data_IF_148388923526
#
_entry.id   IF_148388923526
#
_cell.length_a   1.000
_cell.length_b   1.000
_cell.length_c   1.000
_cell.angle_alpha   90.00
_cell.angle_beta   90.00
_cell.angle_gamma   90.00
#
_symmetry.space_group_name_H-M   'P 1'
#
loop_
_entity.id
_entity.type
_entity.pdbx_description
1 polymer ?
#
# COMPACT_ATOMS: atom_id res chain seq x y z
N UNK A 1 42.49 -9.63 -32.16
CA UNK A 1 43.47 -9.28 -33.44
C UNK A 1 44.31 -8.45 -33.24
N UNK A 2 45.61 -8.54 -33.23
CA UNK A 2 46.86 -8.41 -34.29
C UNK A 2 47.66 -6.91 -33.38
N UNK A 3 48.64 -7.55 -32.76
CA UNK A 3 49.88 -7.67 -33.81
C UNK A 3 50.61 -6.17 -33.70
N UNK A 4 52.06 -5.89 -33.49
CA UNK A 4 53.20 -6.47 -33.69
C UNK A 4 54.11 -5.60 -33.36
N UNK A 5 55.36 -5.30 -32.70
CA UNK A 5 56.40 -5.67 -32.73
C UNK A 5 57.50 -4.94 -32.46
N UNK A 6 58.64 -4.83 -31.52
CA UNK A 6 59.89 -5.05 -32.13
C UNK A 6 60.57 -4.21 -32.85
N UNK A 7 61.79 -3.61 -32.72
CA UNK A 7 63.21 -4.22 -32.38
C UNK A 7 64.16 -2.53 -32.64
N UNK A 8 65.01 -3.31 -32.00
CA UNK A 8 66.40 -3.68 -32.33
C UNK A 8 67.20 -2.56 -33.17
N UNK A 9 68.37 -2.08 -32.46
CA UNK A 9 69.91 -2.93 -32.45
C UNK A 9 70.72 -1.86 -32.36
N UNK A 10 71.40 -1.62 -31.42
CA UNK A 10 72.87 -1.84 -31.83
C UNK A 10 73.61 -1.68 -32.83
N UNK A 11 74.87 -0.79 -31.88
CA UNK A 11 75.82 -0.77 -32.95
C UNK A 11 77.32 0.14 -32.20
N UNK A 12 78.25 -0.68 -31.34
CA UNK A 12 79.74 -1.02 -31.50
C UNK A 12 80.73 -0.43 -32.50
N UNK A 13 81.68 0.30 -32.01
CA UNK A 13 82.91 -0.16 -32.64
C UNK A 13 83.92 1.03 -31.39
N UNK A 14 84.47 0.41 -30.96
CA UNK A 14 85.89 -0.11 -30.93
C UNK A 14 86.79 0.89 -31.98
N UNK A 15 88.05 1.80 -30.52
CA UNK A 15 89.13 1.64 -31.63
C UNK A 15 90.17 2.72 -30.58
N UNK A 16 91.00 1.92 -30.46
CA UNK A 16 92.35 2.32 -30.52
C UNK A 16 92.96 3.46 -29.52
N UNK A 17 93.91 2.81 -28.78
CA UNK A 17 94.95 3.23 -27.80
C UNK A 17 95.87 4.41 -28.05
N UNK A 18 96.18 5.75 -27.61
CA UNK A 18 97.92 5.41 -27.41
C UNK A 18 97.94 5.96 -26.32
N UNK A 19 99.05 5.86 -25.81
CA UNK A 19 99.97 6.02 -24.46
C UNK A 19 100.81 7.33 -24.52
N UNK A 20 101.21 7.82 -23.33
CA UNK A 20 102.08 9.06 -23.36
C UNK A 20 102.08 9.23 -21.68
N UNK A 21 102.90 8.35 -21.45
CA UNK A 21 103.49 8.59 -19.64
C UNK A 21 104.51 9.66 -20.46
N UNK A 22 104.06 10.41 -19.19
CA UNK A 22 105.02 11.87 -18.72
C UNK A 22 104.86 12.64 -17.36
N UNK A 23 105.44 12.35 -16.61
CA UNK A 23 105.72 13.58 -15.49
C UNK A 23 104.35 14.68 -14.88
N UNK A 24 103.69 14.37 -14.30
CA UNK A 24 103.45 15.64 -13.22
C UNK A 24 104.29 15.16 -11.87
N UNK A 25 104.72 16.22 -11.28
CA UNK A 25 104.50 16.39 -9.87
C UNK A 25 103.30 16.49 -8.80
N UNK A 26 103.34 16.00 -8.42
CA UNK A 26 102.08 16.76 -7.39
C UNK A 26 103.09 17.41 -6.08
N UNK A 27 102.38 18.93 -6.05
CA UNK A 27 102.95 19.62 -5.54
C UNK A 27 102.21 20.31 -4.35
N UNK A 28 102.12 19.80 -3.17
CA UNK A 28 101.22 19.77 -1.78
C UNK A 28 100.97 21.63 -1.67
N UNK A 29 99.91 22.03 -2.12
CA UNK A 29 99.60 23.04 -1.92
C UNK A 29 99.32 23.16 -0.19
N UNK A 30 99.42 23.65 0.88
CA UNK A 30 99.23 23.78 2.04
C UNK A 30 98.17 25.25 2.14
N UNK A 31 96.92 24.57 2.19
CA UNK A 31 95.90 26.06 2.21
C UNK A 31 96.04 26.93 3.59
N UNK A 32 96.33 28.38 3.07
CA UNK A 32 96.34 28.81 4.64
C UNK A 32 95.41 28.94 5.45
N UNK A 33 95.78 28.90 6.86
CA UNK A 33 94.55 29.17 7.68
C UNK A 33 93.37 29.83 8.05
N UNK A 34 93.31 31.28 7.06
CA UNK A 34 92.51 32.08 6.74
C UNK A 34 91.64 31.16 6.13
N UNK A 35 91.90 30.13 4.88
CA UNK A 35 90.68 29.42 4.00
C UNK A 35 89.80 28.26 4.88
N UNK A 36 90.63 27.66 6.04
CA UNK A 36 89.78 26.84 6.85
C UNK A 36 88.88 27.09 7.78
N UNK A 37 89.45 28.40 8.37
CA UNK A 37 88.18 29.74 9.47
C UNK A 37 86.96 29.89 8.39
N UNK A 38 86.74 30.25 7.36
CA UNK A 38 86.42 30.69 5.81
C UNK A 38 85.06 29.64 6.15
N UNK A 39 85.94 28.84 5.77
CA UNK A 39 84.75 27.48 5.46
C UNK A 39 83.82 26.71 6.80
N UNK A 40 84.85 26.85 7.88
CA UNK A 40 84.14 26.38 9.52
C UNK A 40 82.97 27.64 9.26
N UNK A 41 82.96 28.64 9.09
CA UNK A 41 81.56 30.37 9.73
C UNK A 41 81.07 29.59 8.26
N UNK A 42 81.56 29.45 7.02
CA UNK A 42 80.39 29.04 6.21
C UNK A 42 79.42 27.46 6.42
N UNK A 43 79.94 27.00 7.15
CA UNK A 43 79.56 25.38 7.03
C UNK A 43 78.36 25.84 8.96
N UNK A 44 78.65 26.82 9.71
CA UNK A 44 78.22 27.48 10.48
C UNK A 44 76.98 28.24 10.22
N UNK A 45 77.11 28.75 9.57
CA UNK A 45 76.14 29.38 8.90
C UNK A 45 74.78 28.55 7.75
N UNK A 46 75.48 28.00 7.32
CA UNK A 46 74.50 27.03 6.59
C UNK A 46 73.75 26.13 7.33
N UNK A 47 74.49 25.71 8.59
CA UNK A 47 73.64 24.95 9.94
C UNK A 47 72.85 26.19 10.51
N UNK A 48 72.82 27.12 10.96
CA UNK A 48 71.96 28.25 11.46
C UNK A 48 70.66 28.54 10.42
N UNK A 49 70.87 28.66 9.03
CA UNK A 49 70.25 28.99 8.31
C UNK A 49 69.40 27.65 7.51
N UNK A 50 70.09 26.45 7.98
CA UNK A 50 69.15 25.05 7.41
C UNK A 50 68.55 25.02 9.02
N UNK A 51 68.99 25.64 9.66
CA UNK A 51 67.68 25.12 11.31
C UNK A 51 66.58 26.47 10.83
N UNK A 52 67.70 27.96 10.81
CA UNK A 52 66.09 29.07 10.39
C UNK A 52 65.13 28.61 9.02
N UNK A 53 65.77 27.77 8.00
CA UNK A 53 64.48 27.17 7.17
C UNK A 53 64.06 26.51 7.70
N UNK A 54 64.58 25.26 8.28
CA UNK A 54 63.64 24.32 9.19
C UNK A 54 62.62 25.01 10.12
N UNK A 55 63.29 25.94 10.58
CA UNK A 55 62.15 26.70 11.86
C UNK A 55 61.03 27.49 11.34
N UNK A 56 61.03 28.10 10.28
CA UNK A 56 60.36 28.67 9.04
C UNK A 56 59.39 27.62 8.30
N UNK A 57 59.47 26.58 7.91
CA UNK A 57 59.09 25.67 7.14
C UNK A 57 58.32 25.04 8.15
N UNK A 58 57.88 24.31 9.31
CA UNK A 58 57.44 24.02 10.47
C UNK A 58 56.80 24.46 11.03
N UNK A 59 56.87 26.31 11.24
CA UNK A 59 55.68 26.99 11.56
C UNK A 59 54.49 26.80 10.71
N UNK A 60 53.96 26.15 10.64
CA UNK A 60 52.12 26.07 9.83
C UNK A 60 51.84 27.49 9.70
N UNK A 61 51.10 27.67 8.65
CA UNK A 61 49.98 29.15 8.56
C UNK A 61 49.17 29.01 9.85
N UNK A 62 49.56 30.21 10.37
CA UNK A 62 49.01 30.86 11.87
C UNK A 62 48.05 32.05 11.92
N UNK A 63 46.70 31.86 12.13
CA UNK A 63 46.05 33.00 12.05
C UNK A 63 45.53 33.21 13.43
N UNK A 64 45.60 34.77 13.90
CA UNK A 64 45.02 35.20 15.26
C UNK A 64 43.48 35.63 14.99
N UNK A 65 42.40 34.71 16.04
CA UNK A 65 41.41 35.20 15.78
C UNK A 65 40.66 35.46 17.50
N UNK A 66 40.02 36.29 17.31
CA UNK A 66 39.33 36.52 18.36
C UNK A 66 38.23 35.52 19.09
N UNK A 67 38.96 35.28 20.49
CA UNK A 67 38.03 33.71 20.89
C UNK A 67 36.28 34.01 21.19
N UNK A 68 35.76 35.31 21.26
CA UNK A 68 34.38 35.44 20.93
C UNK A 68 33.54 35.45 19.97
N UNK A 69 34.52 35.00 18.80
CA UNK A 69 33.93 34.89 17.31
C UNK A 69 33.63 33.59 17.06
N UNK A 70 34.54 32.64 17.61
CA UNK A 70 34.28 31.22 17.55
C UNK A 70 33.48 30.56 19.30
N UNK A 71 32.57 29.66 18.05
CA UNK A 71 31.88 28.56 18.86
C UNK A 71 32.93 27.38 19.17
N UNK A 72 33.03 27.39 20.52
CA UNK A 72 34.16 26.07 21.28
C UNK A 72 32.83 25.19 21.83
N UNK A 73 32.66 23.57 21.44
CA UNK A 73 32.53 22.94 22.26
C UNK A 73 33.47 21.90 22.53
N UNK A 74 32.52 21.22 23.98
CA UNK A 74 33.26 20.27 24.47
C UNK A 74 33.11 18.52 23.80
N UNK A 75 33.59 17.69 23.76
CA UNK A 75 33.29 16.37 23.31
C UNK A 75 33.07 15.44 24.33
N UNK A 76 32.10 15.29 24.37
CA UNK A 76 31.18 14.34 25.42
C UNK A 76 30.61 12.83 24.89
N UNK A 77 30.86 12.20 26.03
CA UNK A 77 30.72 10.96 26.01
C UNK A 77 29.38 10.72 26.27
N UNK A 78 28.46 10.31 25.06
CA UNK A 78 26.87 9.77 25.25
C UNK A 78 25.92 8.85 24.47
N UNK A 79 24.83 8.54 24.66
CA UNK A 79 24.47 7.80 23.37
C UNK A 79 23.81 8.89 22.40
N UNK A 80 24.24 7.82 21.40
CA UNK A 80 24.47 8.75 19.81
C UNK A 80 22.62 8.00 19.50
N UNK A 81 21.79 8.85 19.22
CA UNK A 81 20.28 8.72 18.80
C UNK A 81 20.63 8.78 17.18
N UNK A 82 20.20 7.77 16.51
CA UNK A 82 20.08 7.60 15.19
C UNK A 82 18.86 7.97 15.02
N UNK A 83 17.94 9.34 15.01
CA UNK A 83 16.71 9.77 14.29
C UNK A 83 16.54 10.47 13.72
N UNK A 84 15.31 10.89 12.81
CA UNK A 84 15.02 11.58 11.68
C UNK A 84 13.83 12.32 12.43
N UNK A 85 13.50 13.87 12.26
CA UNK A 85 12.66 14.35 12.83
C UNK A 85 11.64 14.59 11.50
N UNK A 86 10.35 13.67 11.80
CA UNK A 86 9.20 13.56 10.87
C UNK A 86 8.09 14.48 11.18
N UNK A 87 7.33 14.92 10.11
CA UNK A 87 5.64 14.89 10.30
C UNK A 87 4.49 14.13 9.89
N UNK A 88 3.89 13.73 10.81
CA UNK A 88 2.73 12.84 10.54
C UNK A 88 1.39 13.30 10.31
N UNK A 89 0.39 12.98 9.53
CA UNK A 89 -1.23 12.59 9.30
C UNK A 89 -1.94 12.09 10.05
N UNK A 90 -2.43 12.73 11.31
CA UNK A 90 -3.41 11.61 11.33
C UNK A 90 -4.35 11.23 10.89
N UNK A 91 -5.16 9.91 10.62
CA UNK A 91 -6.03 9.72 9.39
C UNK A 91 -6.70 8.45 10.61
N UNK A 92 -7.98 7.93 10.58
CA UNK A 92 -8.63 6.92 11.04
C UNK A 92 -7.69 5.65 10.92
N UNK A 93 -7.88 4.31 11.70
CA UNK A 93 -7.39 3.23 11.26
C UNK A 93 -8.13 2.66 10.27
N UNK A 94 -9.47 2.57 10.21
CA UNK A 94 -10.27 2.09 8.83
C UNK A 94 -11.37 3.57 8.58
N UNK A 95 -11.33 3.34 7.66
CA UNK A 95 -12.45 4.20 6.48
C UNK A 95 -13.18 3.32 5.83
N UNK A 96 -14.61 3.52 5.55
CA UNK A 96 -15.51 2.65 5.13
C UNK A 96 -16.06 3.64 4.17
N UNK A 97 -15.83 3.65 2.60
CA UNK A 97 -16.42 4.54 1.70
C UNK A 97 -17.95 4.50 1.57
N UNK A 98 -18.56 5.14 1.57
CA UNK A 98 -20.19 5.77 1.74
C UNK A 98 -20.25 6.06 0.46
N UNK A 99 -20.92 5.31 -1.38
CA UNK A 99 -21.33 5.60 -2.40
C UNK A 99 -22.47 5.18 -2.42
N UNK A 100 -23.55 6.05 -3.06
CA UNK A 100 -24.62 5.76 -4.01
C UNK A 100 -24.82 4.30 -4.72
N UNK A 101 -25.13 3.18 -4.40
CA UNK A 101 -25.59 1.83 -5.21
C UNK A 101 -26.53 2.43 -6.40
N UNK A 102 -27.34 2.94 -6.23
CA UNK A 102 -28.09 3.26 -7.25
C UNK A 102 -28.20 5.16 -7.24
N UNK A 103 -28.53 5.56 -8.19
CA UNK A 103 -28.68 6.84 -8.75
C UNK A 103 -29.45 7.88 -8.08
N UNK A 104 -29.74 8.98 -7.64
CA UNK A 104 -31.61 9.41 -8.16
C UNK A 104 -31.31 10.91 -6.71
N UNK A 105 -32.52 11.36 -6.61
CA UNK A 105 -32.52 13.07 -5.87
C UNK A 105 -32.31 13.02 -4.38
N UNK A 106 -31.90 13.54 -3.66
CA UNK A 106 -31.62 13.49 -2.73
C UNK A 106 -33.04 13.95 -2.01
N UNK A 107 -34.14 12.86 -1.42
CA UNK A 107 -35.07 13.45 -1.05
C UNK A 107 -35.07 13.86 0.50
N UNK A 108 -34.44 13.20 1.80
CA UNK A 108 -34.02 13.65 2.65
C UNK A 108 -32.76 12.83 3.18
N UNK A 109 -32.35 13.96 4.19
CA UNK A 109 -31.11 13.74 4.75
C UNK A 109 -31.79 13.70 6.63
N UNK A 110 -31.06 12.15 6.67
CA UNK A 110 -31.56 11.74 8.05
C UNK A 110 -30.19 12.00 9.43
N UNK A 111 -29.21 12.09 8.73
CA UNK A 111 -28.03 12.10 9.73
C UNK A 111 -27.04 13.21 9.25
N UNK A 112 -26.72 13.80 10.24
CA UNK A 112 -25.51 15.34 9.86
C UNK A 112 -24.03 14.33 10.00
N UNK A 113 -23.37 15.13 9.02
CA UNK A 113 -21.74 15.08 9.04
C UNK A 113 -21.47 15.51 10.38
N UNK A 114 -20.23 14.73 10.31
CA UNK A 114 -19.89 14.33 12.21
C UNK A 114 -20.48 13.19 13.12
N UNK A 115 -21.36 12.90 12.81
CA UNK A 115 -22.18 12.35 13.75
C UNK A 115 -22.04 10.85 14.06
N UNK A 116 -22.36 10.22 15.04
CA UNK A 116 -21.78 8.60 15.13
C UNK A 116 -23.25 7.97 14.77
N UNK A 117 -22.83 6.99 13.74
CA UNK A 117 -24.05 5.97 13.52
C UNK A 117 -23.22 4.50 13.49
N UNK A 118 -24.83 3.96 13.94
CA UNK A 118 -24.70 2.75 13.66
C UNK A 118 -24.82 1.56 12.39
N UNK A 119 -24.00 0.73 12.44
CA UNK A 119 -24.52 -0.60 11.44
C UNK A 119 -26.01 -0.89 10.50
N UNK A 120 -26.39 -0.29 9.84
CA UNK A 120 -27.49 -0.54 9.32
C UNK A 120 -28.38 0.75 9.70
N UNK A 121 -28.43 1.68 10.23
CA UNK A 121 -28.63 2.91 10.56
C UNK A 121 -29.02 3.80 9.27
N UNK A 122 -30.00 4.24 8.68
CA UNK A 122 -30.63 5.28 7.71
C UNK A 122 -29.93 6.72 7.98
N UNK A 123 -28.78 7.07 6.34
CA UNK A 123 -28.43 8.26 6.81
C UNK A 123 -28.99 9.38 5.44
N UNK A 124 -29.84 8.39 4.58
CA UNK A 124 -30.11 9.39 3.80
C UNK A 124 -31.16 8.40 2.53
N UNK A 125 -32.25 9.56 2.44
CA UNK A 125 -33.29 8.85 1.59
C UNK A 125 -32.86 9.47 0.08
N UNK A 126 -32.84 8.81 -0.80
CA UNK A 126 -33.15 9.34 -2.16
C UNK A 126 -34.00 8.61 -3.05
N UNK A 127 -34.63 9.22 -4.29
CA UNK A 127 -35.90 8.71 -4.96
C UNK A 127 -35.34 9.05 -6.42
N UNK A 128 -35.71 7.62 -7.25
CA UNK A 128 -36.03 7.48 -8.26
C UNK A 128 -37.00 7.38 -8.85
N UNK A 129 -37.48 7.81 -9.64
CA UNK A 129 -38.91 7.87 -10.53
C UNK A 129 -38.94 6.57 -11.61
N UNK A 130 -37.69 6.47 -12.26
CA UNK A 130 -37.13 5.66 -13.30
C UNK A 130 -37.31 3.88 -12.91
N UNK A 131 -36.74 3.85 -11.62
CA UNK A 131 -36.43 2.87 -10.53
C UNK A 131 -37.49 2.27 -10.09
N UNK A 132 -38.38 2.81 -9.71
CA UNK A 132 -40.12 2.81 -9.24
C UNK A 132 -40.83 2.01 -10.12
N UNK A 133 -40.68 2.79 -11.62
CA UNK A 133 -41.18 2.63 -12.68
C UNK A 133 -40.86 0.92 -12.81
N UNK A 134 -39.63 0.95 -13.05
CA UNK A 134 -39.28 -0.65 -13.27
C UNK A 134 -40.09 -1.68 -12.34
N UNK A 135 -39.46 -1.19 -11.20
CA UNK A 135 -40.38 -2.11 -9.83
C UNK A 135 -41.93 -2.64 -10.13
N UNK A 136 -42.57 -1.60 -10.49
CA UNK A 136 -44.01 -1.42 -11.16
C UNK A 136 -43.71 -2.57 -12.44
N UNK A 137 -43.58 -1.99 -13.30
CA UNK A 137 -43.54 -3.04 -14.64
C UNK A 137 -42.92 -4.63 -14.52
N UNK A 138 -41.75 -4.74 -13.47
CA UNK A 138 -41.97 -6.17 -12.92
C UNK A 138 -42.88 -6.67 -12.22
N UNK A 139 -43.52 -5.99 -11.44
CA UNK A 139 -44.88 -6.42 -10.35
C UNK A 139 -46.27 -7.10 -11.58
N UNK A 140 -46.09 -6.09 -12.46
CA UNK A 140 -47.08 -6.48 -13.54
C UNK A 140 -47.08 -7.86 -14.15
N UNK A 141 -45.56 -7.70 -14.47
CA UNK A 141 -45.39 -9.07 -15.33
C UNK A 141 -45.11 -10.06 -14.81
N UNK A 142 -45.20 -10.38 -13.41
CA UNK A 142 -44.85 -11.81 -12.53
C UNK A 142 -46.46 -11.60 -12.29
N UNK A 143 -47.41 -10.90 -12.09
CA UNK A 143 -49.24 -10.79 -11.90
C UNK A 143 -49.67 -11.30 -13.06
N UNK A 144 -49.09 -11.11 -14.30
CA UNK A 144 -49.88 -11.28 -15.78
C UNK A 144 -49.09 -12.79 -15.59
N UNK A 145 -47.34 -13.07 -15.49
CA UNK A 145 -47.44 -14.61 -15.60
C UNK A 145 -48.33 -15.30 -14.18
N UNK A 146 -48.66 -15.10 -13.15
CA UNK A 146 -49.20 -15.81 -12.27
C UNK A 146 -50.99 -16.36 -13.22
N UNK A 147 -51.12 -15.21 -13.13
CA UNK A 147 -52.68 -15.09 -14.13
C UNK A 147 -52.99 -16.33 -15.17
N UNK A 148 -51.59 -16.06 -16.27
CA UNK A 148 -51.25 -17.25 -17.02
C UNK A 148 -51.34 -18.76 -16.21
N UNK A 149 -50.61 -19.23 -15.51
CA UNK A 149 -50.69 -19.99 -15.04
C UNK A 149 -51.73 -20.72 -14.57
N UNK A 150 -52.12 -19.80 -13.36
CA UNK A 150 -53.54 -20.41 -13.26
C UNK A 150 -54.72 -20.49 -14.61
N UNK A 151 -54.80 -19.79 -15.48
CA UNK A 151 -55.74 -20.08 -16.69
C UNK A 151 -55.31 -21.48 -17.24
N UNK A 152 -53.97 -21.80 -17.11
CA UNK A 152 -53.32 -23.54 -17.84
C UNK A 152 -53.75 -24.22 -16.54
N UNK A 153 -53.56 -24.23 -15.88
CA UNK A 153 -54.24 -24.99 -14.17
C UNK A 153 -55.61 -25.38 -14.49
N UNK A 154 -56.44 -24.76 -14.44
CA UNK A 154 -57.76 -24.60 -14.68
C UNK A 154 -57.96 -25.46 -16.36
N UNK A 155 -57.84 -24.59 -17.35
CA UNK A 155 -57.97 -25.95 -18.55
C UNK A 155 -57.38 -27.61 -18.61
N UNK A 156 -56.12 -27.76 -17.91
CA UNK A 156 -55.57 -28.71 -17.36
C UNK A 156 -56.94 -29.72 -16.68
N UNK A 157 -57.18 -28.86 -15.32
CA UNK A 157 -58.00 -29.91 -14.71
C UNK A 157 -59.79 -30.44 -15.45
N UNK A 158 -59.70 -29.09 -16.13
CA UNK A 158 -61.45 -29.59 -17.64
C UNK A 158 -61.13 -30.67 -18.49
N UNK A 159 -59.74 -30.65 -18.83
CA UNK A 159 -58.99 -31.27 -19.77
C UNK A 159 -59.04 -33.22 -19.03
N UNK A 160 -58.89 -33.27 -17.96
CA UNK A 160 -59.06 -34.06 -17.25
C UNK A 160 -60.23 -34.53 -16.94
N UNK A 161 -60.88 -33.90 -16.53
CA UNK A 161 -62.32 -34.45 -16.01
C UNK A 161 -63.16 -34.97 -17.08
N UNK A 162 -63.09 -34.46 -18.57
CA UNK A 162 -63.55 -34.68 -19.82
C UNK A 162 -63.04 -35.94 -20.05
N UNK A 163 -61.51 -36.49 -19.88
CA UNK A 163 -61.06 -37.23 -20.21
C UNK A 163 -61.76 -38.86 -19.12
N UNK A 164 -61.82 -38.71 -17.98
CA UNK A 164 -62.63 -39.26 -16.96
C UNK A 164 -64.04 -39.09 -17.42
N UNK A 165 -64.77 -38.29 -17.93
CA UNK A 165 -66.21 -38.52 -18.30
C UNK A 165 -65.82 -39.51 -19.20
N UNK A 166 -65.48 -39.39 -20.54
CA UNK A 166 -65.17 -40.24 -21.76
C UNK A 166 -64.80 -42.13 -21.30
N UNK A 167 -64.23 -42.10 -20.38
CA UNK A 167 -63.68 -43.61 -19.73
C UNK A 167 -64.42 -44.22 -19.02
N UNK A 168 -65.37 -43.72 -18.56
CA UNK A 168 -66.44 -43.69 -17.42
C UNK A 168 -67.67 -43.97 -18.90
N UNK A 169 -68.02 -43.44 -19.51
CA UNK A 169 -68.86 -43.81 -20.62
C UNK A 169 -68.26 -45.46 -21.27
N UNK A 170 -67.01 -45.34 -21.42
CA UNK A 170 -66.82 -46.36 -22.25
C UNK A 170 -66.48 -47.87 -21.32
N UNK A 171 -66.51 -47.67 -20.41
CA UNK A 171 -66.30 -49.04 -19.33
C UNK A 171 -67.61 -49.35 -19.08
N UNK A 172 -68.98 -48.48 -19.11
CA UNK A 172 -69.91 -48.72 -19.17
C UNK A 172 -70.70 -49.31 -20.28
N UNK A 173 -70.47 -48.97 -21.26
CA UNK A 173 -70.58 -49.97 -22.64
C UNK A 173 -70.07 -51.35 -22.81
N UNK A 174 -68.84 -51.39 -22.24
CA UNK A 174 -68.03 -52.15 -22.03
C UNK A 174 -68.84 -53.42 -21.52
N UNK A 175 -69.23 -52.84 -20.32
CA UNK A 175 -69.87 -53.41 -18.93
C UNK A 175 -71.52 -54.14 -19.12
N UNK A 176 -72.09 -53.42 -20.04
CA UNK A 176 -73.16 -53.50 -20.67
C UNK A 176 -73.44 -54.87 -22.01
N UNK A 177 -72.20 -54.22 -23.22
CA UNK A 177 -71.61 -55.29 -23.80
C UNK A 177 -71.67 -57.12 -23.33
N UNK A 178 -70.73 -56.72 -22.68
CA UNK A 178 -70.27 -58.10 -21.59
C UNK A 178 -71.37 -58.99 -21.12
N UNK A 179 -71.88 -58.26 -20.76
CA UNK A 179 -73.52 -59.02 -19.96
C UNK A 179 -74.37 -59.66 -20.91
N UNK A 180 -74.49 -58.49 -22.29
CA UNK A 180 -75.05 -59.03 -23.13
C UNK A 180 -75.06 -59.78 -23.97
N UNK A 181 -73.82 -60.40 -24.28
CA UNK A 181 -72.82 -61.25 -24.63
C UNK A 181 -73.12 -63.08 -24.06
N UNK A 182 -73.06 -62.26 -22.58
CA UNK A 182 -73.26 -63.63 -21.49
C UNK A 182 -74.69 -64.69 -21.40
N UNK A 183 -75.56 -63.26 -21.63
CA UNK A 183 -76.90 -63.80 -22.36
C UNK A 183 -77.26 -64.45 -23.50
N UNK A 184 -76.65 -63.84 -24.70
CA UNK A 184 -76.69 -64.14 -25.86
C UNK A 184 -76.43 -65.56 -26.15
N UNK A 185 -74.95 -65.68 -25.25
CA UNK A 185 -74.38 -67.17 -25.58
C UNK A 185 -74.97 -68.51 -24.74
N UNK A 186 -75.67 -67.76 -23.35
CA UNK A 186 -76.84 -68.68 -22.77
C UNK A 186 -77.77 -69.13 -23.42
N UNK A 187 -78.54 -68.56 -24.74
CA UNK A 187 -79.32 -68.57 -25.68
C UNK A 187 -79.25 -69.42 -26.50
N UNK A 188 -77.62 -68.87 -27.36
CA UNK A 188 -77.89 -69.94 -28.32
C UNK A 188 -77.25 -71.27 -27.99
N UNK A 189 -76.33 -72.06 -27.02
CA UNK A 189 -76.68 -72.83 -26.18
C UNK A 189 -77.88 -73.90 -26.70
N UNK A 190 -79.07 -73.20 -26.64
CA UNK A 190 -80.88 -73.98 -26.92
C UNK A 190 -80.52 -73.53 -28.13
N UNK A 191 -79.99 -72.57 -29.21
CA UNK A 191 -80.67 -73.42 -30.98
C UNK A 191 -81.72 -71.48 -30.90
N UNK A 192 -81.28 -70.88 -29.77
CA UNK A 192 -82.69 -69.70 -30.08
C UNK A 192 -82.11 -67.82 -30.61
N UNK A 193 -80.69 -67.97 -30.75
CA UNK A 193 -80.01 -66.87 -30.95
C UNK A 193 -79.09 -67.14 -32.26
N UNK A 194 -78.99 -66.57 -33.39
CA UNK A 194 -77.67 -66.68 -34.20
C UNK A 194 -75.84 -66.43 -33.88
N UNK A 195 -75.31 -67.25 -34.48
CA UNK A 195 -73.86 -67.25 -34.14
C UNK A 195 -73.47 -65.90 -34.55
N UNK A 196 -74.36 -65.38 -35.86
CA UNK A 196 -73.76 -64.05 -36.43
C UNK A 196 -73.84 -63.15 -35.26
N UNK A 197 -75.07 -62.74 -34.28
CA UNK A 197 -75.34 -61.73 -33.90
C UNK A 197 -74.36 -61.59 -32.48
N UNK A 198 -73.94 -63.25 -31.99
CA UNK A 198 -73.06 -62.98 -30.60
C UNK A 198 -71.60 -62.96 -31.23
N UNK A 199 -71.26 -62.83 -32.73
CA UNK A 199 -69.94 -62.36 -33.48
C UNK A 199 -70.06 -60.88 -33.28
N UNK A 200 -71.47 -60.04 -33.82
CA UNK A 200 -71.49 -58.83 -33.74
C UNK A 200 -71.37 -57.95 -32.71
N UNK A 201 -71.83 -58.78 -31.61
CA UNK A 201 -71.89 -58.07 -30.37
C UNK A 201 -70.55 -58.39 -29.84
N UNK A 202 -69.68 -59.26 -29.68
CA UNK A 202 -68.25 -59.72 -29.76
C UNK A 202 -67.29 -58.25 -30.85
N UNK A 203 -67.41 -58.47 -32.02
CA UNK A 203 -66.61 -57.23 -33.25
C UNK A 203 -66.56 -55.62 -31.83
N UNK A 204 -68.32 -55.22 -31.80
CA UNK A 204 -68.49 -54.20 -30.88
C UNK A 204 -67.80 -53.88 -29.76
N UNK A 205 -67.79 -55.15 -28.99
CA UNK A 205 -67.50 -55.01 -27.36
C UNK A 205 -65.34 -54.99 -27.38
N UNK A 206 -64.90 -55.89 -28.60
CA UNK A 206 -63.74 -55.36 -29.13
C UNK A 206 -63.28 -53.71 -29.38
N UNK A 207 -64.28 -53.43 -30.61
CA UNK A 207 -63.61 -51.91 -30.85
C UNK A 207 -63.72 -51.12 -29.08
N UNK A 208 -64.98 -51.28 -28.45
CA UNK A 208 -65.19 -50.87 -26.97
C UNK A 208 -63.98 -50.65 -26.58
N UNK A 209 -63.12 -51.89 -26.21
CA UNK A 209 -62.04 -52.20 -25.29
C UNK A 209 -60.80 -51.19 -26.29
N UNK A 210 -60.70 -51.87 -27.77
CA UNK A 210 -59.75 -51.20 -28.09
C UNK A 210 -59.40 -49.37 -28.30
N UNK A 211 -60.80 -49.04 -28.03
CA UNK A 211 -61.04 -47.54 -27.85
C UNK A 211 -60.99 -47.18 -26.38
N UNK A 212 -60.89 -47.94 -25.56
CA UNK A 212 -60.36 -47.71 -23.94
C UNK A 212 -59.01 -47.75 -23.87
N UNK A 213 -58.05 -48.70 -24.73
CA UNK A 213 -56.99 -48.58 -24.52
C UNK A 213 -56.29 -47.47 -25.23
N UNK A 214 -56.43 -46.90 -26.34
CA UNK A 214 -56.61 -45.41 -26.92
C UNK A 214 -56.26 -44.23 -26.04
N UNK A 215 -57.79 -44.62 -25.72
CA UNK A 215 -58.03 -43.36 -24.88
C UNK A 215 -57.37 -42.98 -23.58
N UNK A 216 -56.70 -43.95 -23.29
CA UNK A 216 -56.04 -44.77 -21.90
C UNK A 216 -54.84 -44.08 -22.10
N UNK A 217 -53.94 -44.58 -23.16
CA UNK A 217 -52.77 -44.00 -23.63
C UNK A 217 -52.37 -42.30 -24.20
N UNK A 218 -53.81 -41.94 -24.66
CA UNK A 218 -54.20 -40.49 -25.06
C UNK A 218 -54.22 -39.71 -23.48
N UNK A 219 -54.72 -40.03 -22.16
CA UNK A 219 -54.69 -39.66 -21.38
C UNK A 219 -53.44 -39.21 -20.84
N UNK A 220 -52.71 -40.41 -20.91
CA UNK A 220 -51.19 -40.66 -20.04
C UNK A 220 -50.32 -39.29 -20.78
N UNK A 221 -50.44 -39.57 -22.19
CA UNK A 221 -49.62 -38.67 -22.94
C UNK A 221 -50.11 -37.29 -22.23
N UNK A 222 -51.21 -36.91 -22.84
CA UNK A 222 -52.18 -35.18 -22.17
C UNK A 222 -51.07 -35.25 -21.02
N UNK A 223 -51.12 -35.88 -19.67
CA UNK A 223 -50.97 -35.77 -18.39
C UNK A 223 -49.54 -35.55 -18.67
N UNK A 224 -48.73 -36.25 -19.24
CA UNK A 224 -47.10 -36.26 -19.09
C UNK A 224 -47.07 -34.59 -20.09
N UNK A 225 -47.59 -34.16 -21.15
CA UNK A 225 -47.23 -32.85 -21.88
C UNK A 225 -47.63 -32.18 -20.45
N UNK A 226 -48.91 -32.06 -20.41
CA UNK A 226 -49.25 -30.91 -19.46
C UNK A 226 -48.14 -30.85 -17.83
N UNK A 227 -47.72 -31.93 -17.58
CA UNK A 227 -46.74 -31.74 -16.35
C UNK A 227 -45.47 -30.97 -16.80
N UNK A 228 -44.64 -30.97 -18.01
CA UNK A 228 -44.24 -31.11 -18.68
C UNK A 228 -44.12 -29.30 -18.76
N UNK A 229 -45.21 -28.86 -19.42
CA UNK A 229 -45.50 -27.31 -19.79
C UNK A 229 -45.86 -26.84 -18.38
N UNK A 230 -46.29 -27.46 -17.20
CA UNK A 230 -46.39 -26.64 -16.28
C UNK A 230 -45.08 -26.77 -15.01
N UNK A 231 -44.21 -27.16 -15.27
CA UNK A 231 -42.95 -27.16 -14.73
C UNK A 231 -42.19 -26.31 -15.33
N UNK A 232 -42.22 -26.07 -16.92
CA UNK A 232 -41.68 -24.97 -17.62
C UNK A 232 -42.44 -24.14 -17.17
N UNK A 233 -43.66 -23.10 -17.30
CA UNK A 233 -44.29 -21.99 -16.57
C UNK A 233 -43.51 -21.90 -15.07
N UNK A 234 -43.28 -22.67 -14.37
CA UNK A 234 -43.24 -22.79 -12.77
C UNK A 234 -41.27 -22.45 -12.77
N UNK A 235 -40.88 -22.78 -13.81
CA UNK A 235 -39.29 -22.13 -13.90
C UNK A 235 -39.27 -20.66 -14.05
N UNK A 236 -40.19 -20.35 -15.64
CA UNK A 236 -40.40 -18.90 -15.63
C UNK A 236 -40.84 -18.21 -14.75
N UNK A 237 -41.47 -18.87 -13.78
CA UNK A 237 -42.82 -18.17 -12.96
C UNK A 237 -41.25 -17.45 -11.73
N UNK A 238 -40.41 -18.50 -11.11
CA UNK A 238 -39.38 -18.04 -10.06
C UNK A 238 -38.81 -17.18 -10.95
N UNK A 239 -38.07 -17.32 -11.80
CA UNK A 239 -37.07 -16.44 -12.95
C UNK A 239 -37.83 -14.99 -12.80
N UNK A 240 -39.24 -14.72 -13.17
CA UNK A 240 -39.77 -13.38 -13.21
C UNK A 240 -39.80 -13.15 -11.50
N UNK A 241 -39.48 -13.78 -10.61
CA UNK A 241 -40.08 -13.53 -9.31
C UNK A 241 -38.52 -12.95 -9.15
N UNK A 242 -37.47 -13.77 -8.86
CA UNK A 242 -36.04 -13.55 -8.64
C UNK A 242 -35.52 -12.02 -9.24
N UNK A 243 -36.26 -11.74 -10.43
CA UNK A 243 -36.08 -10.70 -11.39
C UNK A 243 -37.17 -9.49 -10.32
N UNK A 244 -38.05 -9.61 -9.98
CA UNK A 244 -39.01 -7.92 -9.46
C UNK A 244 -38.13 -8.08 -8.05
N UNK A 245 -37.55 -9.62 -7.05
CA UNK A 245 -36.96 -9.17 -6.29
C UNK A 245 -35.29 -8.30 -5.88
N UNK A 246 -34.79 -8.27 -6.73
CA UNK A 246 -33.65 -7.58 -8.15
C UNK A 246 -34.13 -6.25 -7.85
N UNK A 247 -35.08 -6.01 -8.13
CA UNK A 247 -35.66 -4.67 -9.13
C UNK A 247 -35.99 -3.69 -7.31
N UNK A 248 -36.62 -4.86 -6.56
CA UNK A 248 -37.14 -4.08 -5.11
C UNK A 248 -35.89 -4.21 -4.17
N UNK A 249 -34.85 -4.54 -4.40
CA UNK A 249 -33.67 -4.91 -3.78
C UNK A 249 -33.21 -2.96 -4.32
N UNK A 250 -32.86 -3.32 -5.64
CA UNK A 250 -32.23 -1.54 -6.23
C UNK A 250 -32.91 -0.49 -5.45
N UNK A 251 -34.46 -0.39 -5.65
CA UNK A 251 -35.28 0.41 -5.07
C UNK A 251 -34.58 0.33 -3.60
N UNK A 252 -34.87 -0.38 -2.64
CA UNK A 252 -34.48 -0.37 -1.16
C UNK A 252 -32.76 -0.04 -1.04
N UNK A 253 -32.00 0.16 -1.72
CA UNK A 253 -30.54 0.70 -1.95
C UNK A 253 -30.62 2.34 -2.36
N UNK A 254 -32.15 2.81 -2.46
CA UNK A 254 -31.90 3.94 -2.36
C UNK A 254 -32.25 4.43 -0.72
N UNK A 255 -32.17 3.76 -0.23
CA UNK A 255 -32.28 4.40 1.62
C UNK A 255 -31.18 4.24 1.77
N UNK A 256 -30.08 5.13 1.86
CA UNK A 256 -28.44 4.92 2.13
C UNK A 256 -28.37 4.43 3.50
N UNK A 257 -27.82 3.26 4.06
CA UNK A 257 -27.68 3.01 5.15
C UNK A 257 -25.99 3.16 5.51
N UNK A 258 -25.50 2.88 6.67
CA UNK A 258 -24.41 2.97 7.40
C UNK A 258 -24.01 1.77 7.26
N UNK A 259 -22.92 0.83 6.38
CA UNK A 259 -22.59 -0.14 5.99
C UNK A 259 -21.84 -1.04 7.54
N UNK A 260 -20.82 -0.02 8.15
CA UNK A 260 -20.78 -0.26 9.80
C UNK A 260 -20.78 1.18 10.44
N UNK A 261 -20.46 0.72 11.64
CA UNK A 261 -20.88 1.23 12.79
C UNK A 261 -19.58 2.37 12.78
N UNK A 262 -19.05 3.60 12.95
CA UNK A 262 -18.40 4.68 13.21
C UNK A 262 -19.09 6.22 12.76
N UNK A 263 -17.85 6.97 12.61
CA UNK A 263 -18.68 8.11 12.44
C UNK A 263 -18.42 8.93 11.29
N UNK A 264 -19.57 9.37 11.00
CA UNK A 264 -20.01 9.57 9.27
C UNK A 264 -18.91 11.14 9.10
N UNK A 265 -18.57 10.97 8.33
CA UNK A 265 -17.35 12.31 7.70
C UNK A 265 -17.27 12.51 6.00
N UNK A 266 -17.33 13.74 5.77
CA UNK A 266 -17.45 14.53 4.45
C UNK A 266 -18.75 13.78 3.60
N UNK A 267 -19.84 14.10 4.77
CA UNK A 267 -21.61 14.15 4.36
C UNK A 267 -21.78 15.48 3.70
N UNK A 268 -21.60 15.58 2.62
CA UNK A 268 -21.68 17.29 1.79
C UNK A 268 -23.07 17.01 1.32
N UNK A 269 -24.14 16.64 1.33
CA UNK A 269 -25.23 16.16 0.35
C UNK A 269 -26.34 17.09 0.72
N UNK A 270 -26.77 17.92 -0.27
CA UNK A 270 -28.04 18.67 0.16
C UNK A 270 -29.53 17.86 -0.46
N UNK A 271 -30.26 18.32 0.32
CA UNK A 271 -32.02 17.69 -0.50
C UNK A 271 -32.24 18.53 -1.51
N UNK A 272 -32.96 17.54 -2.33
CA UNK A 272 -33.01 17.89 -3.98
C UNK A 272 -31.57 18.06 -4.56
N UNK A 273 -30.09 17.69 -4.07
CA UNK A 273 -29.21 17.48 -5.13
C UNK A 273 -29.41 16.24 -5.83
N UNK A 274 -28.82 15.69 -7.31
CA UNK A 274 -28.99 14.31 -7.79
C UNK A 274 -27.28 14.11 -8.06
N UNK A 275 -27.58 12.56 -7.65
CA UNK A 275 -26.83 11.69 -6.93
C UNK A 275 -26.51 10.81 -8.44
N UNK A 276 -25.74 10.75 -9.10
CA UNK A 276 -25.14 9.44 -10.28
C UNK A 276 -24.80 8.12 -9.43
N UNK A 277 -25.31 7.06 -9.68
CA UNK A 277 -25.11 5.65 -9.20
C UNK A 277 -23.36 5.70 -9.08
N UNK A 278 -22.46 5.05 -7.83
CA UNK A 278 -21.24 5.15 -7.72
C UNK A 278 -21.24 6.59 -7.32
N UNK A 279 -21.92 7.11 -7.24
CA UNK A 279 -21.35 8.65 -6.84
C UNK A 279 -20.95 8.89 -5.28
N UNK A 280 -19.75 9.23 -4.61
CA UNK A 280 -19.38 9.29 -3.37
C UNK A 280 -20.30 10.28 -2.36
N UNK A 281 -21.11 9.61 -1.70
CA UNK A 281 -21.53 10.25 -0.61
C UNK A 281 -21.21 10.53 1.11
N UNK A 282 -19.92 10.05 0.76
CA UNK A 282 -19.25 10.24 2.24
C UNK A 282 -18.31 9.08 2.79
N UNK A 283 -17.90 9.24 4.02
CA UNK A 283 -17.41 8.00 4.47
C UNK A 283 -17.82 7.95 5.96
N UNK A 284 -17.78 6.29 6.53
CA UNK A 284 -17.43 6.18 8.00
C UNK A 284 -15.77 5.75 8.35
N UNK A 285 -16.02 6.82 9.25
CA UNK A 285 -13.92 6.52 9.83
C UNK A 285 -14.81 5.62 11.42
N UNK A 286 -13.46 5.08 11.36
CA UNK A 286 -13.31 4.39 13.18
C UNK A 286 -13.16 5.26 14.39
N UNK A 287 -14.08 5.71 14.61
CA UNK A 287 -13.84 7.00 15.32
C UNK A 287 -12.73 6.41 17.11
N UNK A 288 -12.53 5.34 17.34
CA UNK A 288 -11.67 5.08 18.11
C UNK A 288 -10.16 4.61 18.29
N UNK A 289 -9.77 4.34 16.32
CA UNK A 289 -8.64 3.83 16.42
C UNK A 289 -8.21 5.19 15.26
N UNK A 290 -6.65 5.11 15.20
CA UNK A 290 -6.10 6.41 14.56
C UNK A 290 -4.64 5.44 14.10
N UNK A 291 -4.10 6.34 12.97
CA UNK A 291 -2.77 6.26 13.01
C UNK A 291 -2.62 7.36 12.21
N UNK A 292 -1.03 6.88 12.09
CA UNK A 292 -0.41 8.54 11.70
C UNK A 292 0.41 8.01 10.33
N UNK A 293 -0.22 8.85 9.31
CA UNK A 293 0.72 8.69 8.06
C UNK A 293 1.70 9.65 7.96
N UNK A 294 3.21 9.08 7.59
CA UNK A 294 3.89 10.13 7.60
C UNK A 294 4.50 9.79 6.63
N UNK A 295 5.52 10.73 5.32
CA UNK A 295 5.77 10.70 4.22
C UNK A 295 7.17 11.08 4.63
N UNK A 296 7.85 10.14 4.09
CA UNK A 296 9.54 9.99 4.57
C UNK A 296 10.24 9.97 3.00
N UNK A 297 11.80 11.05 3.25
CA UNK A 297 12.44 10.81 1.96
C UNK A 297 12.96 9.49 1.52
N UNK A 298 12.77 9.49 0.26
CA UNK A 298 13.39 8.10 -0.53
C UNK A 298 14.61 7.97 -0.18
N UNK A 299 15.61 8.76 0.35
CA UNK A 299 16.93 8.28 0.77
C UNK A 299 16.84 8.11 1.89
N UNK A 300 16.10 7.53 2.67
CA UNK A 300 15.61 7.24 3.69
C UNK A 300 15.12 5.41 3.61
N UNK A 301 14.69 5.11 2.29
CA UNK A 301 13.73 3.81 2.10
C UNK A 301 14.75 2.33 2.49
N UNK A 302 16.01 2.41 2.48
CA UNK A 302 16.80 1.24 2.70
C UNK A 302 17.04 1.26 3.94
N UNK A 303 16.93 2.39 4.96
CA UNK A 303 16.69 2.16 6.04
C UNK A 303 15.52 2.44 7.55
N UNK A 304 14.51 2.23 6.67
CA UNK A 304 13.16 1.94 6.98
C UNK A 304 12.54 1.09 6.98
N UNK A 305 12.54 0.05 8.57
CA UNK A 305 11.48 -0.91 8.04
C UNK A 305 10.35 -1.23 9.30
N UNK A 306 9.79 -2.22 8.95
CA UNK A 306 8.34 -2.89 10.01
C UNK A 306 8.92 -2.80 11.28
N UNK A 307 8.37 -2.26 12.24
CA UNK A 307 8.15 -2.30 14.16
C UNK A 307 9.92 -1.09 14.08
N UNK A 308 10.02 -0.19 13.53
CA UNK A 308 10.84 0.94 13.72
C UNK A 308 10.00 1.74 14.82
N UNK A 309 10.73 1.78 15.85
CA UNK A 309 10.43 2.65 17.47
C UNK A 309 10.55 4.02 16.59
N UNK A 310 8.97 4.73 16.46
CA UNK A 310 8.72 6.47 17.00
C UNK A 310 8.87 7.05 17.81
N UNK A 311 8.88 8.24 18.40
CA UNK A 311 7.96 9.32 19.06
C UNK A 311 7.64 10.08 18.82
N UNK A 312 6.14 10.31 19.08
CA UNK A 312 5.48 11.50 18.67
C UNK A 312 4.91 12.36 19.76
N UNK A 313 5.26 13.69 19.52
CA UNK A 313 4.76 14.80 20.72
C UNK A 313 3.22 15.27 20.29
N UNK A 314 2.66 15.18 20.97
CA UNK A 314 1.59 15.85 21.66
C UNK A 314 0.99 16.44 22.99
N UNK A 315 0.49 17.93 22.90
CA UNK A 315 0.05 18.47 24.03
C UNK A 315 1.28 18.32 25.32
N UNK A 316 2.86 17.95 24.94
CA UNK A 316 3.80 17.83 25.98
C UNK A 316 3.80 16.50 26.50
N UNK A 317 3.35 15.66 25.57
CA UNK A 317 3.33 14.55 26.00
C UNK A 317 3.75 13.87 25.20
N UNK A 318 4.95 12.20 25.37
CA UNK A 318 5.42 11.58 24.22
C UNK A 318 4.43 10.51 24.48
N UNK A 319 4.27 10.10 22.98
CA UNK A 319 3.66 8.84 22.39
C UNK A 319 4.53 7.73 21.56
N UNK A 320 4.61 6.84 22.17
CA UNK A 320 5.04 5.71 21.37
C UNK A 320 4.78 5.10 20.22
N UNK A 321 5.15 5.11 19.36
CA UNK A 321 4.68 4.56 18.27
C UNK A 321 5.46 3.79 17.24
N UNK A 322 4.87 2.85 16.03
CA UNK A 322 5.78 1.65 15.38
C UNK A 322 5.24 1.86 13.85
N UNK A 323 6.22 1.44 13.03
CA UNK A 323 5.80 1.30 11.87
C UNK A 323 5.35 -0.05 11.58
N UNK A 324 3.85 0.44 11.19
CA UNK A 324 2.62 -0.84 10.96
C UNK A 324 2.76 -1.52 9.75
N UNK A 325 3.27 -0.26 8.55
CA UNK A 325 3.25 -0.43 6.87
C UNK A 325 3.44 0.19 6.37
N UNK A 326 4.48 0.16 5.70
CA UNK A 326 5.62 0.92 4.58
C UNK A 326 4.61 0.47 3.02
N UNK A 327 4.40 1.27 2.41
CA UNK A 327 3.93 1.80 0.91
C UNK A 327 5.26 2.04 0.21
N UNK A 328 5.68 1.15 -0.70
CA UNK A 328 7.19 0.80 -1.66
C UNK A 328 7.39 2.06 -2.80
N UNK A 329 5.79 2.91 -2.89
CA UNK A 329 5.43 3.73 -4.13
C UNK A 329 6.26 5.07 -4.01
N UNK A 330 7.21 5.15 -4.28
CA UNK A 330 8.02 6.93 -4.24
C UNK A 330 7.20 7.68 -5.31
N UNK A 331 6.63 8.72 -4.78
CA UNK A 331 6.04 9.48 -5.26
C UNK A 331 6.41 11.16 -4.71
N UNK A 332 6.97 11.86 -5.60
CA UNK A 332 7.44 13.45 -5.70
C UNK A 332 9.03 13.44 -4.64
N UNK A 333 10.10 12.27 -4.72
CA UNK A 333 10.73 11.50 -4.05
C UNK A 333 10.64 11.02 -2.67
N UNK A 334 9.48 11.01 -2.47
CA UNK A 334 8.98 10.39 -0.65
C UNK A 334 8.40 8.98 -0.74
N UNK A 335 8.15 8.56 -0.06
CA UNK A 335 7.47 7.41 0.23
C UNK A 335 6.53 7.38 1.56
N UNK A 336 5.23 6.98 1.95
CA UNK A 336 4.71 6.60 2.51
C UNK A 336 4.70 6.02 3.80
N UNK A 337 4.86 6.28 4.95
CA UNK A 337 4.37 4.80 5.81
C UNK A 337 3.34 4.78 6.77
N UNK A 338 2.75 4.26 7.37
CA UNK A 338 1.74 3.94 8.69
C UNK A 338 1.80 3.37 10.00
N UNK A 339 2.00 4.09 10.73
CA UNK A 339 2.66 4.03 11.99
C UNK A 339 1.37 4.13 12.96
N UNK A 340 1.39 3.26 13.94
CA UNK A 340 0.42 2.94 15.00
C UNK A 340 1.13 3.08 16.56
N UNK A 341 -0.14 3.83 17.09
CA UNK A 341 0.38 4.07 18.29
C UNK A 341 0.09 2.64 19.47
N UNK A 342 1.33 3.04 20.33
CA UNK A 342 1.58 2.06 21.40
C UNK A 342 -0.04 2.33 22.50
N UNK A 343 -0.27 3.25 22.78
CA UNK A 343 -1.45 3.93 23.55
C UNK A 343 -2.00 5.10 22.30
N UNK A 344 -3.36 4.83 22.57
CA UNK A 344 -3.67 6.13 21.79
C UNK A 344 -3.97 7.61 22.34
N UNK A 345 -3.59 8.54 21.74
CA UNK A 345 -3.62 9.52 22.20
C UNK A 345 -5.11 10.51 22.37
N UNK A 346 -5.65 10.87 23.74
CA UNK A 346 -7.16 11.05 23.85
C UNK A 346 -7.19 12.79 23.17
N UNK A 347 -8.06 12.83 22.61
CA UNK A 347 -8.61 14.54 22.13
C UNK A 347 -7.59 14.87 20.96
N UNK A 348 -6.88 13.88 19.73
CA UNK A 348 -7.00 14.21 18.77
C UNK A 348 -8.18 13.88 17.86
N UNK A 349 -7.61 15.03 16.41
CA UNK A 349 -8.80 15.15 15.92
C UNK A 349 -8.10 14.32 14.27
N UNK A 350 -8.76 13.80 13.64
CA UNK A 350 -8.75 13.74 12.06
C UNK A 350 -8.05 14.68 11.11
N UNK A 351 -6.87 14.79 10.58
CA UNK A 351 -6.37 15.48 10.18
C UNK A 351 -5.06 16.15 10.51
N UNK A 352 -5.44 16.51 11.91
CA UNK A 352 -4.32 16.61 12.67
C UNK A 352 -2.47 16.60 12.47
N UNK A 353 -1.81 17.54 12.37
CA UNK A 353 -0.70 17.15 12.07
C UNK A 353 0.32 16.79 13.64
N UNK A 354 1.21 15.72 13.72
CA UNK A 354 2.19 15.63 14.82
C UNK A 354 3.39 15.42 14.40
N UNK A 355 4.38 16.14 15.65
CA UNK A 355 5.89 16.10 15.16
C UNK A 355 5.99 14.84 15.95
N UNK A 356 7.24 14.05 14.69
CA UNK A 356 7.85 12.71 15.53
C UNK A 356 8.84 12.70 15.34
N UNK A 357 9.82 11.98 16.22
CA UNK A 357 11.43 11.26 15.66
C UNK A 357 10.87 9.67 15.52
N UNK A 358 11.52 9.60 14.21
CA UNK A 358 11.99 8.19 13.77
C UNK A 358 12.93 7.62 14.25
N UNK A 359 13.36 6.56 14.88
CA UNK A 359 14.80 6.04 15.22
C UNK A 359 15.21 5.23 14.03
N UNK A 360 16.17 5.14 13.65
CA UNK A 360 16.99 4.71 12.63
C UNK A 360 17.43 3.28 12.26
N UNK A 361 18.46 3.32 13.88
CA UNK A 361 18.99 1.88 14.03
C UNK A 361 19.39 2.51 15.73
N UNK A 362 19.86 1.34 16.19
CA UNK A 362 20.45 0.98 17.47
C UNK A 362 20.95 2.15 18.09
N UNK A 363 20.91 2.59 19.53
CA UNK A 363 21.35 3.81 20.54
C UNK A 363 22.47 2.89 20.95
N UNK A 364 23.79 3.99 20.32
CA UNK A 364 24.98 3.27 21.14
C UNK A 364 25.94 4.43 21.46
N UNK A 365 26.50 3.73 22.61
CA UNK A 365 27.89 4.60 23.27
C UNK A 365 28.46 5.32 22.18
N UNK A 366 29.07 6.53 22.00
CA UNK A 366 29.80 7.03 21.06
C UNK A 366 30.08 8.24 21.71
N UNK A 367 31.54 8.71 20.89
CA UNK A 367 31.50 10.55 21.53
C UNK A 367 31.52 10.82 20.52
N UNK A 368 30.98 12.39 21.29
CA UNK A 368 29.34 13.35 20.48
C UNK A 368 30.07 14.46 20.50
N UNK A 369 29.93 15.33 19.29
CA UNK A 369 30.32 16.74 19.20
C UNK A 369 28.64 17.33 18.93
N UNK A 370 28.93 18.50 19.31
CA UNK A 370 27.51 19.09 18.51
C UNK A 370 27.73 19.35 17.29
N UNK A 371 26.75 19.09 16.51
CA UNK A 371 26.33 19.36 14.79
C UNK A 371 26.59 21.23 14.84
N UNK A 372 27.46 21.28 13.92
CA UNK A 372 27.83 23.04 13.24
C UNK A 372 28.03 22.94 12.30
N UNK A 373 28.13 24.15 11.73
CA UNK A 373 28.95 24.60 10.33
C UNK A 373 30.30 24.27 9.87
N UNK A 374 31.07 24.01 10.78
CA UNK A 374 32.20 23.43 10.68
C UNK A 374 32.31 21.99 9.38
N UNK A 375 31.38 21.48 10.01
CA UNK A 375 31.41 19.91 8.98
C UNK A 375 31.29 20.39 7.44
N UNK A 376 30.67 21.69 7.29
CA UNK A 376 30.03 21.59 5.91
C UNK A 376 31.33 22.43 4.92
N UNK A 377 32.53 22.80 5.99
CA UNK A 377 33.58 23.49 5.05
C UNK A 377 34.58 22.75 4.96
N UNK A 378 34.84 21.63 5.98
CA UNK A 378 35.72 20.59 6.07
C UNK A 378 35.38 19.11 5.63
N UNK A 379 34.27 18.96 5.47
CA UNK A 379 33.59 17.67 4.62
C UNK A 379 33.24 16.30 5.74
N UNK A 380 33.93 16.65 7.17
CA UNK A 380 34.03 16.27 8.65
C UNK A 380 35.53 15.27 8.14
N UNK A 381 36.15 15.88 7.66
CA UNK A 381 37.67 14.87 7.86
C UNK A 381 38.85 15.66 8.57
N UNK A 382 38.42 16.95 8.99
CA UNK A 382 39.64 17.70 10.42
C UNK A 382 38.47 18.78 10.78
N UNK A 383 39.35 18.80 12.09
CA UNK A 383 38.42 19.59 12.94
C UNK A 383 39.76 20.31 13.98
N UNK A 384 39.23 21.97 14.26
CA UNK A 384 40.38 22.51 15.12
C UNK A 384 40.24 21.26 16.48
N UNK A 385 40.89 21.60 17.06
CA UNK A 385 41.20 21.27 18.34
C UNK A 385 42.14 22.35 19.69
N UNK A 386 41.08 22.41 20.46
CA UNK A 386 41.71 23.75 21.27
C UNK A 386 42.82 23.41 22.65
N UNK A 387 43.75 23.96 22.42
CA UNK A 387 44.59 23.59 23.39
C UNK A 387 44.24 23.45 24.84
N UNK A 388 44.85 22.50 25.57
CA UNK A 388 44.39 22.43 27.61
C UNK A 388 44.26 23.71 27.90
N UNK A 389 44.92 24.85 27.16
CA UNK A 389 45.70 26.35 28.19
C UNK A 389 44.86 26.96 27.42
N UNK A 390 43.96 26.58 26.53
CA UNK A 390 42.76 28.12 25.29
C UNK A 390 43.35 28.92 24.36
N UNK A 391 45.25 28.93 24.56
CA UNK A 391 45.86 29.41 23.77
C UNK A 391 45.63 29.61 22.54
N UNK A 392 45.36 28.41 22.22
CA UNK A 392 45.47 28.25 20.37
C UNK A 392 44.41 26.70 20.14
N UNK A 393 44.09 26.52 18.65
CA UNK A 393 43.42 25.54 18.50
C UNK A 393 44.57 24.90 16.90
N UNK A 394 44.36 23.65 16.86
CA UNK A 394 45.45 23.00 15.70
C UNK A 394 44.13 22.32 15.40
N UNK A 395 44.79 21.95 13.85
CA UNK A 395 44.25 21.59 12.77
C UNK A 395 44.39 19.75 13.11
N UNK A 396 43.43 19.25 13.24
CA UNK A 396 43.96 17.50 13.70
C UNK A 396 42.56 16.94 12.36
N UNK A 397 43.04 15.95 11.91
CA UNK A 397 42.26 14.76 11.14
C UNK A 397 41.40 14.33 11.80
N UNK A 398 40.45 14.03 11.73
CA UNK A 398 38.97 13.19 12.22
C UNK A 398 38.58 12.35 11.46
N UNK A 399 38.04 11.19 12.06
CA UNK A 399 36.37 10.41 11.31
C UNK A 399 35.63 10.41 11.76
N UNK A 400 34.77 11.22 11.53
CA UNK A 400 33.47 11.41 11.67
C UNK A 400 32.19 10.29 11.45
N UNK A 401 31.13 9.95 11.83
CA UNK A 401 30.42 9.13 11.73
C UNK A 401 28.92 9.32 11.33
N UNK A 402 27.94 8.76 12.29
CA UNK A 402 26.74 9.41 12.01
C UNK A 402 26.19 10.43 12.13
N UNK A 403 25.06 11.35 12.10
CA UNK A 403 24.92 12.68 12.40
C UNK A 403 23.56 12.66 12.39
N UNK A 404 22.56 13.88 13.29
CA UNK A 404 21.73 13.84 13.65
C UNK A 404 21.46 15.43 13.32
N UNK A 405 20.74 16.09 14.11
CA UNK A 405 19.97 17.48 13.95
C UNK A 405 20.81 18.29 15.02
N UNK A 406 21.24 17.32 16.25
CA UNK A 406 21.29 18.07 17.47
C UNK A 406 23.49 17.55 17.65
N UNK A 407 23.56 16.41 17.09
CA UNK A 407 25.22 15.86 17.32
C UNK A 407 25.70 14.94 16.22
N UNK A 408 27.01 14.67 16.14
CA UNK A 408 28.11 14.10 14.85
C UNK A 408 28.72 13.11 16.02
N UNK A 409 28.57 12.10 15.58
CA UNK A 409 29.37 10.95 16.04
C UNK A 409 30.68 11.04 15.97
N UNK A 410 32.24 10.80 16.94
CA UNK A 410 33.27 10.94 16.75
C UNK A 410 33.41 9.38 16.58
N UNK A 411 33.93 8.79 15.37
CA UNK A 411 34.59 7.57 15.46
C UNK A 411 36.17 7.19 16.06
N UNK A 412 37.36 8.50 15.26
CA UNK A 412 38.73 8.88 15.32
C UNK A 412 38.69 9.69 15.48
N UNK A 413 39.95 10.06 15.99
CA UNK A 413 40.66 11.62 16.30
C UNK A 413 40.45 12.61 17.27
N UNK A 414 39.31 11.99 18.12
CA UNK A 414 39.05 12.87 19.30
C UNK A 414 38.72 12.09 20.46
N UNK A 415 39.44 12.81 21.79
CA UNK A 415 38.93 12.00 23.17
C UNK A 415 38.05 13.08 24.43
N UNK A 416 37.67 12.01 24.82
CA UNK A 416 36.72 13.04 26.08
C UNK A 416 37.10 13.82 26.67
N UNK A 417 36.27 15.02 26.83
CA UNK A 417 36.59 16.81 27.30
C UNK A 417 37.40 17.32 26.63
N UNK A 418 37.99 16.80 25.37
CA UNK A 418 38.41 17.74 23.99
C UNK A 418 37.56 18.85 23.89
N UNK A 419 38.20 20.10 23.69
CA UNK A 419 37.16 20.75 23.19
C UNK A 419 37.63 21.18 21.51
N UNK A 420 36.78 21.56 20.86
CA UNK A 420 36.84 21.59 19.20
C UNK A 420 35.73 22.91 19.08
N UNK A 421 36.61 23.52 17.83
CA UNK A 421 35.66 24.58 17.49
C UNK A 421 34.47 24.15 16.46
N UNK A 422 33.41 24.36 16.29
CA UNK A 422 31.93 24.23 16.08
C UNK A 422 31.63 25.77 15.25
N UNK A 423 32.29 26.76 15.10
CA UNK A 423 31.58 27.45 13.69
C UNK A 423 31.99 27.27 13.12
N UNK A 424 31.69 28.28 11.72
CA UNK A 424 32.05 28.31 10.52
C UNK A 424 33.89 28.20 10.30
N UNK A 425 34.38 27.75 8.94
CA UNK A 425 35.69 27.62 9.16
C UNK A 425 36.07 28.31 8.16
N UNK A 426 35.13 28.91 6.84
CA UNK A 426 35.18 29.58 5.61
C UNK A 426 36.42 30.51 5.81
N UNK A 427 36.80 31.16 6.85
CA UNK A 427 37.93 32.36 6.75
C UNK A 427 39.24 31.67 7.48
N UNK A 428 39.27 30.66 8.20
CA UNK A 428 40.55 30.09 8.22
C UNK A 428 40.83 28.50 7.96
N UNK A 429 39.79 28.17 6.99
CA UNK A 429 40.43 27.05 6.06
C UNK A 429 41.38 26.74 5.81
N UNK A 430 42.13 26.68 5.68
CA UNK A 430 43.48 26.96 5.15
C UNK A 430 45.12 27.00 5.90
N UNK A 431 44.26 27.31 7.13
CA UNK A 431 45.52 27.50 8.12
C UNK A 431 45.36 26.14 8.91
N UNK A 432 46.50 26.03 10.03
CA UNK A 432 47.18 24.84 10.29
C UNK A 432 47.34 24.85 11.89
N UNK A 433 47.27 26.59 11.94
CA UNK A 433 46.90 26.75 13.85
C UNK A 433 45.84 27.93 13.62
N UNK A 434 44.91 28.00 14.90
CA UNK A 434 44.50 29.61 14.96
C UNK A 434 45.36 30.00 16.27
N UNK A 435 45.44 31.35 16.42
CA UNK A 435 46.07 31.44 17.96
C UNK A 435 44.34 32.30 18.74
N UNK A 436 44.64 31.72 19.58
CA UNK A 436 43.26 32.33 20.35
C UNK A 436 43.24 33.80 21.61
N UNK A 437 43.30 35.05 20.84
CA UNK A 437 43.45 36.14 21.52
C UNK A 437 42.49 36.11 22.61
N UNK A 438 42.52 36.07 23.88
CA UNK A 438 41.71 36.88 24.90
C UNK A 438 41.67 38.50 24.84
N UNK A 439 40.22 39.01 23.93
CA UNK A 439 39.79 40.43 24.28
C UNK A 439 40.02 41.50 25.56
#
# INVERSE_FOLDING_TARGET
MNKVSKLSEKHRNDGVTISGQGMDRAVEKKMPLARKAGFGIAGLLLIVFGWWLVDTLLDGRSLSVDSQKIAVSTVTKGTFEDFIPLRGRLIPRSTVYLDAIEGGRVDRVLVEDGALVEAGEPIAILSNTNLQLVVLGREAEVTEQLNFMRTIELQLEQNRLSHKRNLIEIDYQIKRLTRSIERQRGLAVKELVSQSTIDELEDELQYFKDRREVTLESQATDARLQEQQLAQLRISGEQLRSSLDFARKNLDDLNVRAPVAGKLSGFNIEVGQSIERGGRLGQIDDPDGFKLNVRIDEYYLGRVDLQQVAVAEHNNRNFDMEIAKIYPQVKDGQFEVDMTFAEEPVGVRRGQTLQLRLTLGDNTGALLIPNGSFYQDTGGNWIFVVSPDGSEAIKRPVRLGRRNTSFIEVLDGLEAGEKVVTSPYTSYADMDRLSLDEA
#
